data_IF_552795847519
#
_entry.id   IF_552795847519
#
_cell.length_a   1.000
_cell.length_b   1.000
_cell.length_c   1.000
_cell.angle_alpha   90.00
_cell.angle_beta   90.00
_cell.angle_gamma   90.00
#
_symmetry.space_group_name_H-M   'P 1'
#
loop_
_entity.id
_entity.type
_entity.pdbx_description
1 polymer ?
#
# COMPACT_ATOMS: atom_id res chain seq x y z
N UNK A 1 -24.01 0.96 6.28
CA UNK A 1 -24.67 0.30 6.45
C UNK A 1 -25.36 -0.99 6.54
N UNK A 2 -24.58 -1.81 5.16
CA UNK A 2 -24.60 -3.02 5.24
C UNK A 2 -23.82 -3.85 6.12
N UNK A 3 -21.98 -3.57 6.28
CA UNK A 3 -21.34 -3.83 6.98
C UNK A 3 -22.24 -3.77 8.35
N UNK A 4 -22.28 -2.89 8.78
CA UNK A 4 -23.09 -2.79 10.52
C UNK A 4 -24.42 -3.77 10.18
N UNK A 5 -24.92 -4.52 9.85
CA UNK A 5 -26.10 -4.85 9.67
C UNK A 5 -27.45 -4.48 9.74
N UNK A 6 -27.40 -3.15 9.37
CA UNK A 6 -28.29 -2.22 8.83
C UNK A 6 -29.28 -2.42 8.16
N UNK A 7 -28.43 -2.87 6.89
CA UNK A 7 -28.91 -3.26 5.44
C UNK A 7 -28.66 -4.94 5.06
N UNK A 8 -29.59 -5.54 5.25
CA UNK A 8 -29.25 -7.05 5.09
C UNK A 8 -29.91 -7.09 3.59
N UNK A 9 -30.36 -6.81 2.95
CA UNK A 9 -31.52 -7.54 1.39
C UNK A 9 -30.71 -6.57 0.50
N UNK A 10 -30.24 -5.30 0.11
CA UNK A 10 -29.97 -4.55 -1.01
C UNK A 10 -28.99 -5.16 -1.92
N UNK A 11 -29.78 -5.40 -3.40
CA UNK A 11 -28.61 -6.07 -4.14
C UNK A 11 -27.63 -5.41 -4.27
N UNK A 12 -27.46 -4.01 -4.27
CA UNK A 12 -25.77 -3.05 -4.59
C UNK A 12 -24.91 -3.72 -3.31
N UNK A 13 -25.11 -4.31 -2.17
CA UNK A 13 -24.17 -4.53 -0.82
C UNK A 13 -24.28 -5.94 -1.27
N UNK A 14 -24.63 -6.97 -2.07
CA UNK A 14 -23.83 -8.23 -1.68
C UNK A 14 -22.31 -8.74 -1.01
N UNK A 15 -21.84 -7.95 -1.81
CA UNK A 15 -20.61 -8.33 -1.21
C UNK A 15 -20.18 -7.50 0.19
N UNK A 16 -20.62 -6.74 0.63
CA UNK A 16 -20.64 -6.42 2.39
C UNK A 16 -21.52 -7.36 2.92
N UNK A 17 -22.37 -7.92 2.50
CA UNK A 17 -23.75 -8.82 3.14
C UNK A 17 -22.63 -9.81 3.29
N UNK A 18 -21.80 -10.05 2.19
CA UNK A 18 -20.97 -11.85 2.27
C UNK A 18 -19.54 -11.37 3.16
N UNK A 19 -19.33 -10.32 2.92
CA UNK A 19 -18.21 -9.72 4.19
C UNK A 19 -18.54 -9.80 5.66
N UNK A 20 -19.97 -9.35 5.52
CA UNK A 20 -20.37 -9.80 7.11
C UNK A 20 -20.45 -10.76 7.87
N UNK A 21 -20.97 -11.91 7.17
CA UNK A 21 -20.53 -13.44 6.75
C UNK A 21 -19.36 -13.96 7.42
N UNK A 22 -18.53 -13.44 6.96
CA UNK A 22 -17.01 -13.99 6.99
C UNK A 22 -16.75 -13.25 8.38
N UNK A 23 -17.15 -12.27 9.10
CA UNK A 23 -16.50 -11.49 10.09
C UNK A 23 -17.09 -12.46 11.25
N UNK A 24 -18.48 -12.72 11.17
CA UNK A 24 -19.19 -13.40 11.99
C UNK A 24 -18.67 -14.61 12.31
N UNK A 25 -17.97 -15.80 11.32
CA UNK A 25 -17.55 -16.83 10.87
C UNK A 25 -16.39 -16.44 11.66
N UNK A 26 -15.34 -15.46 11.46
CA UNK A 26 -13.74 -15.66 11.65
C UNK A 26 -13.90 -15.13 13.13
N UNK A 27 -14.81 -14.43 13.85
CA UNK A 27 -14.83 -13.71 14.80
C UNK A 27 -13.74 -12.16 14.61
N UNK A 28 -13.56 -11.90 12.95
CA UNK A 28 -12.77 -10.68 12.72
C UNK A 28 -13.75 -9.45 13.28
N UNK A 29 -12.87 -8.20 13.70
CA UNK A 29 -14.68 -7.13 13.92
C UNK A 29 -14.35 -6.17 12.39
N UNK A 30 -15.28 -6.11 12.34
CA UNK A 30 -15.98 -5.16 11.22
C UNK A 30 -14.54 -4.17 10.69
N UNK A 31 -13.90 -3.67 11.67
CA UNK A 31 -13.23 -2.00 12.31
C UNK A 31 -12.30 -1.70 10.84
N UNK A 32 -11.75 -2.55 10.10
CA UNK A 32 -10.86 -2.70 8.89
C UNK A 32 -11.56 -2.54 7.76
N UNK A 33 -12.76 -3.31 7.72
CA UNK A 33 -13.70 -2.63 6.74
C UNK A 33 -14.20 -1.22 6.70
N UNK A 34 -14.65 -0.48 8.08
CA UNK A 34 -14.73 0.40 7.89
C UNK A 34 -13.57 1.25 7.56
N UNK A 35 -12.31 1.47 8.39
CA UNK A 35 -11.61 2.25 7.46
C UNK A 35 -10.97 2.07 6.12
N UNK A 36 -11.13 0.89 5.49
CA UNK A 36 -11.34 1.39 3.77
C UNK A 36 -12.36 1.94 3.48
N UNK A 37 -13.51 1.56 3.87
CA UNK A 37 -14.38 2.40 3.14
C UNK A 37 -14.29 4.23 3.27
N UNK A 38 -13.73 4.39 4.57
CA UNK A 38 -13.31 5.77 5.09
C UNK A 38 -12.30 6.56 4.18
N UNK A 39 -11.07 5.52 3.26
CA UNK A 39 -10.69 5.62 2.62
C UNK A 39 -11.08 6.16 1.52
N UNK A 40 -12.02 5.21 0.87
CA UNK A 40 -12.47 5.56 -0.29
C UNK A 40 -13.37 6.51 -0.24
N UNK A 41 -13.96 6.70 0.56
CA UNK A 41 -14.47 8.45 0.73
C UNK A 41 -13.55 9.75 0.43
N UNK A 42 -12.90 9.30 1.29
CA UNK A 42 -11.86 10.48 1.25
C UNK A 42 -11.71 10.49 0.00
N UNK A 43 -10.91 9.51 -0.82
CA UNK A 43 -10.61 9.55 -2.10
C UNK A 43 -11.53 10.34 -2.87
N UNK A 44 -12.69 10.13 -2.80
CA UNK A 44 -13.60 10.59 -3.96
C UNK A 44 -13.48 12.17 -3.80
N UNK A 45 -13.21 13.27 -2.56
CA UNK A 45 -12.98 14.73 -2.17
C UNK A 45 -11.83 15.32 -2.28
N UNK A 46 -10.66 14.03 -1.42
CA UNK A 46 -9.22 14.41 -1.59
C UNK A 46 -8.30 14.27 -2.58
N UNK A 47 -7.60 15.49 -3.14
CA UNK A 47 -6.91 14.88 -4.28
C UNK A 47 -5.84 15.49 -4.20
N UNK A 48 -5.00 16.04 -3.23
CA UNK A 48 -3.87 16.27 -2.59
C UNK A 48 -3.27 16.16 -1.09
N UNK A 49 -2.04 15.99 -0.95
CA UNK A 49 -1.84 15.71 0.21
C UNK A 49 -0.95 17.12 0.52
N UNK A 50 -0.55 17.57 1.59
CA UNK A 50 0.07 18.93 1.79
C UNK A 50 1.38 17.97 2.51
N UNK A 51 1.44 16.96 3.19
CA UNK A 51 2.91 16.74 3.75
C UNK A 51 2.38 15.27 3.51
N UNK A 52 4.02 14.71 3.78
CA UNK A 52 4.26 13.03 4.13
C UNK A 52 3.46 12.68 5.41
N UNK A 53 3.17 13.27 6.23
CA UNK A 53 2.31 12.68 7.79
C UNK A 53 0.80 12.68 7.04
N UNK A 54 0.41 13.17 5.91
CA UNK A 54 -0.96 13.56 6.02
C UNK A 54 -1.12 12.19 4.48
N UNK A 55 -0.42 11.93 3.28
CA UNK A 55 0.06 11.10 2.94
C UNK A 55 -0.34 9.48 3.76
N UNK A 56 0.78 9.27 4.87
CA UNK A 56 0.74 8.04 5.64
C UNK A 56 -0.13 8.09 6.32
N UNK A 57 -1.38 8.67 7.16
CA UNK A 57 -2.32 9.02 7.37
C UNK A 57 -3.73 8.18 6.63
N UNK A 58 -3.25 9.13 5.39
CA UNK A 58 -4.05 8.08 4.41
C UNK A 58 -3.88 6.67 4.01
N UNK A 59 -2.86 6.44 3.74
CA UNK A 59 -1.91 5.27 3.48
C UNK A 59 -2.25 4.15 5.02
N UNK A 60 -2.56 4.82 6.03
CA UNK A 60 -3.13 4.13 7.48
C UNK A 60 -4.57 3.69 7.57
N UNK A 61 -5.51 4.49 6.52
CA UNK A 61 -7.00 3.93 5.79
C UNK A 61 -6.89 3.20 4.83
N UNK A 62 -6.25 3.69 4.04
CA UNK A 62 -6.48 3.10 2.65
C UNK A 62 -5.78 1.53 2.14
N UNK A 63 -4.54 0.96 2.78
CA UNK A 63 -4.08 0.18 2.95
C UNK A 63 -3.27 -0.59 4.36
N UNK A 64 -3.26 0.15 4.88
CA UNK A 64 -2.99 -0.67 6.60
C UNK A 64 -4.56 -1.78 6.77
N UNK A 65 -5.40 -1.54 7.16
CA UNK A 65 -6.07 -2.46 7.33
C UNK A 65 -6.53 -3.92 6.72
N UNK A 66 -5.99 -3.98 5.42
CA UNK A 66 -5.91 -5.03 4.64
C UNK A 66 -4.91 -6.42 5.46
N UNK A 67 -3.97 -5.72 5.99
CA UNK A 67 -2.66 -6.23 6.51
C UNK A 67 -3.28 -6.77 8.18
N UNK A 68 -3.88 -5.67 8.76
CA UNK A 68 -4.20 -6.42 9.76
C UNK A 68 -5.30 -7.24 9.95
N UNK A 69 -6.10 -6.79 9.13
CA UNK A 69 -7.50 -7.74 9.15
C UNK A 69 -7.09 -9.23 8.78
N UNK A 70 -5.65 -9.25 7.88
CA UNK A 70 -5.14 -10.87 7.48
C UNK A 70 -4.45 -11.65 8.68
N UNK A 71 -3.88 -10.42 9.44
CA UNK A 71 -3.28 -10.84 10.67
C UNK A 71 -4.35 -11.65 11.80
N UNK A 72 -5.58 -10.91 12.15
CA UNK A 72 -6.45 -11.06 12.73
C UNK A 72 -6.80 -12.24 12.48
N UNK A 73 -7.27 -12.69 10.85
CA UNK A 73 -7.84 -13.67 10.40
C UNK A 73 -6.72 -14.88 10.69
N UNK A 74 -5.56 -14.99 10.61
CA UNK A 74 -4.82 -16.33 11.67
C UNK A 74 -4.67 -16.03 12.90
N UNK A 75 -5.37 -15.45 13.61
CA UNK A 75 -5.03 -15.18 14.87
C UNK A 75 -4.00 -14.80 15.57
N UNK A 76 -2.81 -13.66 14.58
CA UNK A 76 -1.74 -13.48 15.04
C UNK A 76 -2.12 -12.33 16.24
N UNK A 77 -0.92 -11.90 16.76
CA UNK A 77 -0.86 -10.73 18.41
C UNK A 77 -0.90 -9.83 17.26
N UNK A 78 -1.97 -8.39 17.93
CA UNK A 78 -1.51 -7.50 17.44
C UNK A 78 -0.70 -6.32 17.35
N UNK A 79 0.58 -7.16 18.29
CA UNK A 79 1.73 -6.81 18.32
C UNK A 79 2.54 -6.18 16.80
N UNK A 80 2.27 -7.55 15.57
CA UNK A 80 2.58 -7.43 14.98
C UNK A 80 2.15 -6.58 13.53
N UNK A 81 0.76 -5.22 14.04
CA UNK A 81 0.29 -4.60 13.02
C UNK A 81 1.30 -3.35 12.80
N UNK A 82 2.45 -2.87 13.64
CA UNK A 82 3.34 -1.86 12.93
C UNK A 82 4.35 -2.35 12.10
N UNK A 83 4.43 -3.58 11.91
CA UNK A 83 5.79 -4.00 10.88
C UNK A 83 4.37 -4.43 9.54
N UNK A 84 3.20 -5.14 9.25
CA UNK A 84 2.13 -4.84 8.57
C UNK A 84 1.71 -4.21 8.01
N UNK A 85 1.32 -3.14 8.85
CA UNK A 85 1.33 -1.63 8.29
C UNK A 85 2.28 -0.83 7.28
N UNK A 86 3.76 -1.25 7.85
CA UNK A 86 4.76 -0.85 7.32
C UNK A 86 4.97 -1.29 6.02
N UNK A 87 4.74 -2.61 6.23
CA UNK A 87 4.69 -3.04 4.91
C UNK A 87 3.56 -2.57 3.41
N UNK A 88 2.76 -2.78 4.09
CA UNK A 88 1.07 -2.03 3.84
C UNK A 88 1.11 -0.44 3.00
N UNK A 89 1.63 0.25 3.71
CA UNK A 89 1.69 1.62 3.42
C UNK A 89 2.83 2.06 2.29
N UNK A 90 4.15 0.93 2.59
CA UNK A 90 5.13 1.05 1.34
C UNK A 90 4.58 0.38 -0.03
N UNK A 91 4.10 -0.51 -0.17
CA UNK A 91 3.07 -1.05 -1.73
C UNK A 91 2.44 0.47 -1.81
N UNK A 92 1.10 0.67 -0.78
CA UNK A 92 0.66 2.02 -1.26
C UNK A 92 1.36 3.18 -2.24
N UNK A 93 1.93 3.83 -1.25
CA UNK A 93 3.28 4.03 -1.92
C UNK A 93 4.43 4.20 -3.06
N UNK A 94 4.71 2.79 -3.22
CA UNK A 94 5.03 2.83 -4.76
C UNK A 94 4.16 2.38 -5.55
N UNK A 95 2.38 2.07 -5.28
CA UNK A 95 1.65 2.41 -6.43
C UNK A 95 1.31 3.49 -6.80
N UNK A 96 1.68 4.43 -5.75
CA UNK A 96 1.17 5.70 -6.12
C UNK A 96 2.37 6.75 -6.78
N UNK A 97 3.63 6.01 -6.99
CA UNK A 97 4.85 6.34 -7.89
C UNK A 97 4.79 6.08 -8.71
N UNK A 98 4.54 4.59 -9.04
CA UNK A 98 4.16 3.91 -10.58
C UNK A 98 3.00 5.09 -11.42
N UNK A 99 1.98 5.16 -10.50
CA UNK A 99 0.84 5.67 -11.27
C UNK A 99 0.79 7.51 -11.19
N UNK A 100 1.79 7.61 -11.01
CA UNK A 100 1.40 9.45 -10.35
C UNK A 100 1.06 10.24 -11.68
N UNK A 101 1.54 9.97 -12.87
CA UNK A 101 0.98 10.78 -14.74
C UNK A 101 -0.41 10.00 -14.42
N UNK A 102 -1.08 8.91 -14.05
CA UNK A 102 -2.25 8.61 -14.87
C UNK A 102 -3.12 8.82 -14.07
N UNK A 103 -2.86 8.90 -12.41
CA UNK A 103 -3.78 9.25 -11.17
C UNK A 103 -3.94 10.91 -11.39
N UNK A 104 -2.90 11.90 -11.88
CA UNK A 104 -2.75 12.66 -12.21
C UNK A 104 -4.26 13.30 -13.22
N UNK A 105 -3.74 12.80 -14.34
CA UNK A 105 -4.57 13.55 -15.94
C UNK A 105 -5.52 12.64 -15.85
N UNK A 106 -6.11 11.11 -15.09
CA UNK A 106 -7.39 10.65 -15.02
C UNK A 106 -8.31 10.80 -14.01
N UNK A 107 -7.86 11.32 -13.05
CA UNK A 107 -8.56 11.62 -11.40
C UNK A 107 -8.23 12.82 -11.11
N UNK A 108 -7.37 13.67 -11.28
CA UNK A 108 -7.06 14.41 -10.99
C UNK A 108 -6.45 14.50 -9.58
N UNK A 109 -5.75 13.33 -9.09
CA UNK A 109 -5.06 13.28 -8.03
C UNK A 109 -3.58 13.46 -7.83
N UNK A 110 -3.23 13.80 -6.43
CA UNK A 110 -1.76 13.69 -6.83
C UNK A 110 -1.48 13.33 -5.30
N UNK A 111 -0.53 12.55 -5.10
CA UNK A 111 -0.18 11.81 -3.62
C UNK A 111 1.07 11.99 -3.49
N UNK A 112 2.36 12.99 -4.46
CA UNK A 112 2.80 13.52 -3.84
C UNK A 112 3.29 14.70 -3.03
N UNK A 113 3.65 14.33 -1.51
CA UNK A 113 3.60 15.38 -0.60
C UNK A 113 4.24 16.73 -1.50
N UNK A 114 3.19 18.11 -1.15
CA UNK A 114 3.18 19.25 -1.81
C UNK A 114 4.15 19.62 -1.38
N UNK A 115 4.20 19.83 0.05
CA UNK A 115 5.21 20.78 0.71
C UNK A 115 6.58 20.44 -0.04
N UNK A 116 7.18 19.06 -0.41
CA UNK A 116 8.48 18.88 -0.99
C UNK A 116 8.33 18.55 -2.65
N UNK A 117 7.36 19.29 -2.77
CA UNK A 117 7.19 19.45 -4.44
C UNK A 117 7.46 20.78 -4.80
N UNK A 118 7.28 21.72 -3.25
CA UNK A 118 6.88 23.38 -3.84
C UNK A 118 8.84 23.40 -3.06
N UNK A 119 9.37 22.64 -2.22
CA UNK A 119 10.43 22.53 -1.94
C UNK A 119 11.64 22.62 -3.04
N UNK A 120 11.11 21.93 -3.87
CA UNK A 120 11.84 21.27 -5.20
C UNK A 120 11.32 22.04 -6.44
N UNK A 121 11.04 23.45 -5.99
CA UNK A 121 10.23 24.01 -7.27
C UNK A 121 9.29 23.64 -8.33
N UNK A 122 8.39 22.40 -7.86
CA UNK A 122 7.73 21.85 -8.18
C UNK A 122 6.32 22.55 -8.33
N UNK A 123 5.69 22.46 -9.23
CA UNK A 123 3.85 22.53 -9.25
C UNK A 123 3.53 20.89 -9.84
N UNK A 124 2.00 20.99 -9.44
CA UNK A 124 1.58 19.93 -9.78
C UNK A 124 1.44 18.84 -11.51
N UNK A 125 1.52 19.87 -12.51
CA UNK A 125 1.39 20.19 -13.72
C UNK A 125 2.87 19.51 -14.11
N UNK A 126 3.63 19.30 -13.61
CA UNK A 126 5.13 18.61 -14.03
C UNK A 126 4.66 17.17 -14.02
N UNK A 127 3.76 16.59 -13.83
CA UNK A 127 3.33 15.28 -13.74
C UNK A 127 2.84 14.91 -15.26
N UNK A 128 2.61 15.82 -15.87
CA UNK A 128 1.60 15.64 -17.23
C UNK A 128 2.91 15.69 -18.20
N UNK A 129 4.52 15.58 -18.18
CA UNK A 129 5.45 15.55 -18.64
C UNK A 129 5.77 14.68 -19.63
N UNK A 130 6.38 14.34 -20.41
CA UNK A 130 6.64 13.22 -20.95
C UNK A 130 7.78 12.17 -20.51
N UNK A 131 8.46 13.09 -19.42
CA UNK A 131 9.50 12.74 -18.38
C UNK A 131 9.63 13.47 -17.58
N UNK A 132 10.42 12.81 -16.19
CA UNK A 132 10.76 13.41 -14.90
C UNK A 132 11.92 14.29 -14.86
N UNK A 133 12.15 15.60 -15.19
CA UNK A 133 12.77 16.55 -14.63
C UNK A 133 13.93 16.06 -13.81
N UNK A 134 15.11 16.87 -13.79
CA UNK A 134 15.82 16.22 -12.29
C UNK A 134 15.29 16.80 -10.66
N UNK A 135 14.75 17.78 -10.69
CA UNK A 135 13.78 18.34 -9.21
C UNK A 135 12.75 16.91 -9.15
N UNK A 136 11.93 16.83 -10.15
CA UNK A 136 11.06 15.70 -9.89
C UNK A 136 11.76 14.39 -8.77
N UNK A 137 12.84 13.75 -10.15
CA UNK A 137 13.62 12.51 -9.73
C UNK A 137 14.56 12.55 -8.38
N UNK A 138 14.86 13.96 -8.08
CA UNK A 138 14.73 14.25 -6.60
C UNK A 138 14.11 14.35 -5.68
N UNK A 139 12.48 14.28 -5.98
CA UNK A 139 11.72 14.48 -5.01
C UNK A 139 11.00 12.88 -4.63
N UNK A 140 11.09 12.21 -6.40
CA UNK A 140 10.81 10.66 -6.11
C UNK A 140 12.00 9.71 -5.04
N UNK A 141 13.03 10.34 -5.26
CA UNK A 141 14.10 9.52 -4.92
C UNK A 141 13.93 10.04 -3.02
N UNK A 142 13.49 11.05 -2.59
CA UNK A 142 13.31 11.48 -1.35
C UNK A 142 12.19 10.69 -0.87
N UNK A 143 11.61 10.48 -1.22
CA UNK A 143 9.89 9.80 -1.17
C UNK A 143 10.43 8.02 -1.10
N UNK A 144 11.29 7.89 -1.95
CA UNK A 144 11.62 6.21 -1.92
C UNK A 144 12.38 6.15 -0.83
N UNK A 145 13.19 7.19 -0.26
CA UNK A 145 14.06 7.15 0.89
C UNK A 145 13.23 7.01 2.47
N UNK A 146 12.18 7.47 2.37
CA UNK A 146 11.25 7.45 3.30
C UNK A 146 10.39 5.81 3.44
N UNK A 147 10.32 5.82 2.24
CA UNK A 147 9.56 4.24 1.62
C UNK A 147 10.47 3.25 2.38
N UNK A 148 11.89 3.50 1.65
CA UNK A 148 12.30 2.40 2.29
C UNK A 148 12.74 2.03 3.67
N UNK A 149 12.81 3.02 4.57
CA UNK A 149 12.40 3.07 6.18
C UNK A 149 11.41 2.14 6.67
N UNK A 150 9.94 2.70 5.69
CA UNK A 150 9.18 1.50 5.73
C UNK A 150 9.49 0.20 5.65
N UNK A 151 9.70 -0.42 4.62
CA UNK A 151 10.83 -1.89 4.23
C UNK A 151 11.25 -1.99 5.40
N UNK A 152 12.01 -1.07 5.89
CA UNK A 152 12.77 -1.53 6.66
C UNK A 152 12.33 -1.99 8.54
N UNK A 153 11.26 -1.21 8.47
CA UNK A 153 10.59 -1.63 9.37
C UNK A 153 9.49 -2.98 9.20
N UNK A 154 9.66 -3.24 8.09
CA UNK A 154 8.58 -4.33 7.59
C UNK A 154 9.56 -5.57 7.92
N UNK A 155 10.77 -5.69 8.35
CA UNK A 155 11.77 -6.81 7.04
C UNK A 155 11.45 -7.75 8.18
N UNK A 156 11.06 -7.59 9.18
CA UNK A 156 10.92 -8.43 10.38
C UNK A 156 9.66 -9.84 10.36
N UNK A 157 8.45 -8.67 10.10
CA UNK A 157 7.58 -9.12 10.06
C UNK A 157 7.07 -10.50 9.48
N UNK A 158 8.12 -11.40 8.23
CA UNK A 158 8.00 -12.62 8.13
C UNK A 158 8.82 -13.91 9.00
N UNK A 159 9.74 -13.12 9.84
CA UNK A 159 9.87 -14.43 10.71
C UNK A 159 9.12 -14.09 11.98
N UNK A 160 8.65 -12.94 12.21
CA UNK A 160 7.96 -12.96 13.71
C UNK A 160 6.55 -13.46 13.62
N UNK A 161 6.16 -13.85 12.39
CA UNK A 161 4.42 -14.91 12.26
C UNK A 161 4.34 -15.75 12.56
N UNK A 162 3.11 -16.59 13.53
CA UNK A 162 2.89 -17.90 13.87
C UNK A 162 2.84 -18.78 12.65
N UNK A 163 1.85 -17.99 11.94
CA UNK A 163 1.87 -19.29 10.62
C UNK A 163 2.78 -18.71 9.39
N UNK A 164 2.99 -20.23 9.10
CA UNK A 164 3.92 -20.23 7.81
C UNK A 164 3.39 -19.86 6.65
N UNK A 165 2.02 -20.18 6.57
CA UNK A 165 2.35 -20.07 5.00
C UNK A 165 1.79 -18.14 4.68
N UNK A 166 1.42 -17.84 6.19
CA UNK A 166 1.47 -16.06 5.60
C UNK A 166 2.82 -15.11 6.26
N UNK A 167 3.39 -16.18 6.79
CA UNK A 167 5.07 -15.64 6.96
C UNK A 167 5.49 -15.84 5.39
N UNK A 168 5.42 -16.84 4.60
CA UNK A 168 6.10 -16.88 3.02
C UNK A 168 5.76 -15.73 2.12
N UNK A 169 4.29 -15.56 2.84
CA UNK A 169 3.61 -14.43 1.64
C UNK A 169 4.03 -13.15 1.98
N UNK A 170 4.19 -12.91 3.15
CA UNK A 170 4.67 -11.68 3.83
C UNK A 170 6.27 -11.35 3.44
N UNK A 171 7.07 -12.45 3.31
CA UNK A 171 8.43 -12.27 2.92
C UNK A 171 8.32 -12.41 1.51
N UNK A 172 7.54 -12.93 0.39
CA UNK A 172 7.25 -12.39 -1.13
C UNK A 172 7.01 -10.92 -1.00
N UNK A 173 5.87 -10.19 -0.33
CA UNK A 173 5.00 -9.42 -0.94
C UNK A 173 6.82 -8.22 -0.09
N UNK A 174 7.41 -8.37 0.52
CA UNK A 174 8.45 -7.60 1.41
C UNK A 174 9.56 -7.76 0.49
N UNK A 175 10.00 -8.51 -0.42
CA UNK A 175 10.61 -8.73 -1.68
C UNK A 175 10.50 -8.07 -2.87
N UNK A 176 9.26 -7.88 -2.89
CA UNK A 176 8.48 -7.39 -3.55
C UNK A 176 8.54 -6.27 -3.80
N UNK A 177 8.14 -5.77 -2.67
CA UNK A 177 8.39 -3.73 -2.35
C UNK A 177 9.68 -3.83 -2.48
N UNK A 178 10.50 -4.41 -1.98
CA UNK A 178 12.09 -4.34 -1.98
C UNK A 178 12.35 -3.89 -3.28
N UNK A 179 11.90 -4.60 -4.17
CA UNK A 179 12.33 -5.01 -5.83
C UNK A 179 11.81 -3.40 -6.42
N UNK A 180 10.35 -3.33 -6.91
CA UNK A 180 9.76 -2.02 -6.88
C UNK A 180 10.38 -0.63 -6.43
N UNK A 181 11.01 -0.57 -5.33
CA UNK A 181 11.62 0.48 -4.76
C UNK A 181 13.10 0.62 -5.59
N UNK A 182 13.76 -0.29 -5.97
CA UNK A 182 14.86 -0.16 -6.83
C UNK A 182 14.98 -0.21 -7.80
N UNK A 183 14.03 -0.69 -8.60
CA UNK A 183 13.18 -0.44 -9.87
C UNK A 183 12.64 1.64 -10.26
N UNK A 184 12.34 1.71 -8.87
CA UNK A 184 11.63 3.18 -9.14
C UNK A 184 12.95 4.33 -9.01
N UNK A 185 13.57 3.24 -8.52
CA UNK A 185 15.17 4.58 -8.22
C UNK A 185 15.46 4.22 -9.97
N UNK A 186 15.43 3.69 -10.50
CA UNK A 186 16.40 3.79 -12.15
C UNK A 186 15.51 4.06 -12.89
N UNK A 187 14.09 3.74 -13.24
CA UNK A 187 13.32 3.88 -14.09
C UNK A 187 12.47 5.25 -13.77
N UNK A 188 11.85 5.80 -14.67
CA UNK A 188 11.15 7.25 -14.37
C UNK A 188 9.57 7.29 -14.99
N UNK A 189 9.01 7.02 -13.86
CA UNK A 189 7.56 6.75 -13.65
C UNK A 189 6.27 7.63 -14.80
N UNK A 190 7.23 8.51 -15.51
CA UNK A 190 6.64 9.68 -16.22
C UNK A 190 6.75 8.84 -17.61
N UNK A 191 7.68 8.39 -18.11
CA UNK A 191 8.36 8.28 -19.29
C UNK A 191 7.64 6.27 -19.74
N UNK A 192 8.13 5.61 -18.58
CA UNK A 192 7.69 4.48 -18.96
C UNK A 192 6.90 3.85 -17.58
N UNK A 193 6.39 2.55 -18.46
CA UNK A 193 5.66 1.60 -16.97
C UNK A 193 6.43 0.99 -16.05
N UNK A 194 6.27 1.28 -14.98
CA UNK A 194 7.38 0.52 -13.94
C UNK A 194 6.28 -0.27 -13.19
N UNK A 195 6.27 -1.41 -14.12
CA UNK A 195 5.63 -2.80 -13.34
C UNK A 195 6.24 -3.88 -13.30
N UNK A 196 5.97 -4.52 -12.01
CA UNK A 196 6.97 -5.64 -11.99
C UNK A 196 6.16 -6.15 -13.16
N UNK A 197 6.87 -7.36 -13.88
CA UNK A 197 6.69 -8.45 -14.47
C UNK A 197 5.79 -9.58 -14.04
N UNK A 198 5.03 -10.52 -14.39
CA UNK A 198 4.27 -11.23 -14.14
C UNK A 198 5.02 -12.43 -13.35
N UNK A 199 6.47 -12.45 -14.17
CA UNK A 199 7.40 -13.60 -14.01
C UNK A 199 8.56 -13.30 -12.64
N UNK A 200 8.66 -11.78 -12.36
CA UNK A 200 9.10 -11.24 -11.37
C UNK A 200 8.21 -10.97 -10.18
N UNK A 201 6.73 -10.91 -10.32
CA UNK A 201 6.12 -11.22 -9.05
C UNK A 201 6.09 -12.43 -8.23
N UNK A 202 5.93 -13.75 -9.51
CA UNK A 202 5.77 -15.24 -9.11
C UNK A 202 7.60 -15.48 -8.73
N UNK A 203 8.58 -14.58 -9.44
CA UNK A 203 10.02 -15.07 -8.59
C UNK A 203 9.84 -14.78 -7.46
N UNK A 204 9.64 -13.18 -6.46
CA UNK A 204 9.46 -12.25 -5.31
C UNK A 204 8.63 -13.14 -4.49
N UNK A 205 7.55 -14.10 -5.35
CA UNK A 205 7.10 -14.74 -4.11
C UNK A 205 7.91 -16.09 -3.48
N UNK A 206 8.24 -16.74 -4.88
CA UNK A 206 9.47 -18.27 -4.41
C UNK A 206 10.72 -17.78 -3.83
N UNK A 207 10.98 -16.47 -3.97
CA UNK A 207 12.40 -16.32 -2.61
C UNK A 207 11.50 -16.02 -1.61
N UNK A 208 10.46 -14.98 -1.29
CA UNK A 208 9.91 -15.30 0.15
C UNK A 208 9.62 -16.45 0.88
N UNK A 209 9.49 -17.61 -0.31
CA UNK A 209 9.22 -18.89 0.52
C UNK A 209 10.46 -19.64 1.28
N UNK A 210 11.22 -19.31 0.61
CA UNK A 210 12.53 -20.00 0.86
C UNK A 210 13.06 -19.30 2.01
N UNK A 211 13.40 -18.14 2.56
CA UNK A 211 13.74 -17.04 3.43
C UNK A 211 13.20 -17.87 4.77
N UNK A 212 12.01 -17.96 4.67
CA UNK A 212 10.97 -17.91 5.80
C UNK A 212 11.21 -20.17 6.40
N UNK A 213 11.74 -20.89 5.41
CA UNK A 213 11.45 -21.95 5.72
C UNK A 213 13.34 -22.44 6.38
N UNK A 214 14.38 -21.51 5.88
CA UNK A 214 15.51 -22.07 6.40
C UNK A 214 15.77 -21.04 7.56
N UNK A 215 15.44 -19.94 8.17
CA UNK A 215 14.93 -19.62 9.67
C UNK A 215 13.94 -19.81 10.52
N UNK A 216 13.43 -20.99 10.07
CA UNK A 216 12.36 -21.87 11.42
C UNK A 216 13.19 -23.15 11.86
#
# INVERSE_FOLDING_TARGET
NAILGKDKTSPGFSKAHSMRQSLEETGVTNQHCIELIKAFKQDASKLRYENWDELIDYCQMSAAPVGRFLLDLHGESNKKYKASDALCNALQILNHLQDCKDDYLTLNRVYLPLDWMKNNGLEVECLDASKSRPELKSLIHRVLDSTAELINLAQYLPIDLANKRLAMEAGAILNVASRLEKILRRKDPLAESVKLSRSQYVLGCLFGASKALITG
#
